data_IF_355785080701
#
_entry.id   IF_355785080701
#
_cell.length_a   1.000
_cell.length_b   1.000
_cell.length_c   1.000
_cell.angle_alpha   90.00
_cell.angle_beta   90.00
_cell.angle_gamma   90.00
#
_symmetry.space_group_name_H-M   'P 1'
#
loop_
_entity.id
_entity.type
_entity.pdbx_description
1 polymer ?
#
# COMPACT_ATOMS: atom_id res chain seq x y z
N UNK A 1 57.47 56.33 -23.63
CA UNK A 1 56.72 55.51 -24.50
C UNK A 1 56.39 54.37 -24.20
N UNK A 2 54.99 54.29 -23.99
CA UNK A 2 54.39 52.96 -24.32
C UNK A 2 54.27 51.51 -23.06
N UNK A 3 53.14 51.44 -22.40
CA UNK A 3 52.28 50.47 -22.38
C UNK A 3 53.14 48.78 -22.78
N UNK A 4 52.76 47.79 -21.70
CA UNK A 4 52.11 46.82 -21.03
C UNK A 4 51.76 46.01 -19.93
N UNK A 5 50.38 45.95 -19.60
CA UNK A 5 50.36 45.41 -18.41
C UNK A 5 50.16 43.84 -18.52
N UNK A 6 50.77 43.19 -17.83
CA UNK A 6 50.42 41.22 -17.79
C UNK A 6 50.13 41.07 -16.11
N UNK A 7 48.51 40.87 -16.44
CA UNK A 7 47.77 40.26 -15.07
C UNK A 7 48.10 39.11 -14.30
N UNK A 8 48.41 39.17 -13.08
CA UNK A 8 48.43 38.02 -11.93
C UNK A 8 47.43 37.19 -12.16
N UNK A 9 47.57 35.97 -12.55
CA UNK A 9 46.51 35.36 -12.44
C UNK A 9 46.76 34.47 -10.85
N UNK A 10 45.68 34.76 -10.48
CA UNK A 10 45.22 33.68 -8.95
C UNK A 10 44.94 32.88 -9.32
N UNK A 11 45.16 31.64 -8.40
CA UNK A 11 44.59 30.16 -7.93
C UNK A 11 42.72 30.57 -8.21
N UNK A 12 42.66 29.30 -8.89
CA UNK A 12 41.06 28.76 -8.94
C UNK A 12 41.62 28.04 -8.54
N UNK A 13 40.91 27.00 -7.22
CA UNK A 13 41.03 25.61 -7.37
C UNK A 13 39.49 25.42 -7.80
N UNK A 14 38.95 24.90 -8.77
CA UNK A 14 37.67 24.65 -9.09
C UNK A 14 37.77 22.94 -8.16
N UNK A 15 36.81 22.85 -6.68
CA UNK A 15 36.07 21.87 -6.34
C UNK A 15 35.31 21.87 -6.92
N UNK A 16 35.79 20.10 -7.72
CA UNK A 16 34.78 19.25 -8.24
C UNK A 16 33.33 19.02 -7.15
N UNK A 17 32.28 19.09 -7.79
CA UNK A 17 31.32 18.72 -6.50
C UNK A 17 31.34 16.75 -6.26
N UNK A 18 31.89 16.47 -5.60
CA UNK A 18 31.97 15.29 -5.30
C UNK A 18 30.15 14.94 -5.30
N UNK A 19 29.83 14.05 -6.49
CA UNK A 19 28.76 13.10 -6.26
C UNK A 19 28.72 12.17 -5.12
N UNK A 20 28.08 12.61 -4.18
CA UNK A 20 27.73 11.51 -3.39
C UNK A 20 26.57 11.00 -3.72
N UNK A 21 27.61 9.48 -3.87
CA UNK A 21 26.62 8.68 -4.42
C UNK A 21 26.03 8.02 -3.37
N UNK A 22 25.05 8.33 -2.46
CA UNK A 22 24.06 8.00 -1.83
C UNK A 22 23.39 7.39 -2.69
N UNK A 23 23.62 5.63 -1.87
CA UNK A 23 22.93 4.68 -2.00
C UNK A 23 20.98 4.62 -2.39
N UNK A 24 21.20 4.56 -3.38
CA UNK A 24 19.44 4.62 -3.68
C UNK A 24 18.80 3.61 -2.37
N UNK A 25 17.98 4.30 -1.60
CA UNK A 25 17.67 3.02 -0.86
C UNK A 25 16.81 2.14 -1.56
N UNK A 26 16.57 0.56 -1.08
CA UNK A 26 15.74 -0.27 -1.95
C UNK A 26 14.33 0.66 -2.43
N UNK A 27 13.82 1.19 -1.51
CA UNK A 27 12.71 1.30 -1.52
C UNK A 27 12.37 2.80 -2.52
N UNK A 28 13.95 3.26 -3.15
CA UNK A 28 13.32 4.77 -4.08
C UNK A 28 13.26 4.18 -5.51
N UNK A 29 11.87 3.80 -5.96
CA UNK A 29 11.56 3.80 -7.77
C UNK A 29 12.03 5.18 -8.41
N UNK A 30 13.00 4.91 -9.25
CA UNK A 30 12.45 6.44 -10.23
C UNK A 30 11.49 6.86 -10.40
N UNK A 31 11.30 8.21 -10.19
CA UNK A 31 9.83 8.88 -10.24
C UNK A 31 8.83 9.16 -11.79
N UNK A 32 9.96 8.01 -12.80
CA UNK A 32 9.81 7.79 -13.94
C UNK A 32 9.45 6.23 -14.67
N UNK A 33 8.14 6.35 -15.14
CA UNK A 33 7.53 5.21 -15.93
C UNK A 33 8.58 4.64 -17.27
N UNK A 34 9.81 3.96 -16.89
CA UNK A 34 10.43 3.39 -17.77
C UNK A 34 9.73 2.77 -18.55
N UNK A 35 9.02 3.04 -19.70
CA UNK A 35 8.85 1.79 -20.80
C UNK A 35 10.81 1.72 -21.17
N UNK A 36 10.46 0.00 -20.40
CA UNK A 36 11.80 -0.56 -20.97
C UNK A 36 12.10 -0.49 -22.49
N UNK A 37 13.33 0.08 -22.54
CA UNK A 37 13.61 0.34 -23.78
C UNK A 37 13.76 -0.44 -24.41
N UNK A 38 14.68 -1.39 -23.83
CA UNK A 38 15.50 -2.57 -24.26
C UNK A 38 14.17 -3.59 -24.71
N UNK A 39 13.48 -3.96 -23.96
CA UNK A 39 11.97 -4.49 -24.69
C UNK A 39 11.64 -3.76 -25.71
N UNK A 40 11.60 -2.51 -26.24
CA UNK A 40 11.12 -1.69 -27.15
C UNK A 40 11.74 -1.37 -27.97
N UNK A 41 13.18 -1.64 -28.24
CA UNK A 41 14.41 -1.80 -29.48
C UNK A 41 14.36 -3.65 -29.39
N UNK A 42 13.91 -4.68 -28.79
CA UNK A 42 14.13 -6.07 -28.74
C UNK A 42 12.76 -6.09 -29.85
N UNK A 43 11.96 -5.63 -29.45
CA UNK A 43 10.51 -5.52 -30.46
C UNK A 43 10.64 -5.06 -31.66
N UNK A 44 11.09 -4.36 -32.01
CA UNK A 44 11.21 -3.65 -32.99
C UNK A 44 12.04 -4.42 -33.63
N UNK A 45 12.89 -5.09 -33.21
CA UNK A 45 13.88 -5.70 -34.58
C UNK A 45 13.03 -7.07 -34.81
N UNK A 46 12.27 -7.91 -34.14
CA UNK A 46 11.51 -9.25 -34.42
C UNK A 46 10.26 -8.58 -35.40
N UNK A 47 9.41 -7.77 -34.81
CA UNK A 47 8.47 -7.36 -35.57
C UNK A 47 7.70 -5.93 -36.34
N UNK A 48 8.59 -5.57 -37.05
CA UNK A 48 9.03 -4.20 -37.80
C UNK A 48 7.44 -3.05 -37.76
N UNK A 49 6.68 -4.50 -38.14
CA UNK A 49 4.86 -3.88 -39.06
C UNK A 49 4.33 -3.75 -37.55
N UNK A 50 4.19 -3.70 -36.30
CA UNK A 50 3.40 -3.70 -35.42
C UNK A 50 4.34 -2.78 -34.02
N UNK A 51 3.03 -1.85 -33.32
CA UNK A 51 3.38 -1.36 -32.56
C UNK A 51 3.93 -2.12 -30.91
N UNK A 52 5.02 -2.14 -30.13
CA UNK A 52 5.13 -2.60 -29.04
C UNK A 52 3.85 -2.64 -28.23
N UNK A 53 3.76 -4.29 -27.34
CA UNK A 53 2.66 -3.91 -26.24
C UNK A 53 2.91 -3.00 -25.36
N UNK A 54 1.49 -1.86 -24.71
CA UNK A 54 2.00 -1.51 -23.74
C UNK A 54 2.47 -2.08 -22.74
N UNK A 55 2.93 -1.62 -21.61
CA UNK A 55 3.53 -2.59 -20.15
C UNK A 55 2.29 -2.11 -19.04
N UNK A 56 2.14 -2.72 -17.99
CA UNK A 56 1.06 -2.23 -17.04
C UNK A 56 1.54 -0.74 -16.63
N UNK A 57 3.35 -0.88 -16.74
CA UNK A 57 3.49 0.67 -16.06
C UNK A 57 3.17 2.18 -16.88
N UNK A 58 3.00 2.02 -17.99
CA UNK A 58 2.33 2.31 -18.96
C UNK A 58 0.81 3.19 -18.13
N UNK A 59 0.28 2.39 -17.63
CA UNK A 59 -0.93 2.55 -17.10
C UNK A 59 -1.05 3.22 -15.51
N UNK A 60 0.24 3.42 -14.84
CA UNK A 60 0.39 3.78 -13.47
C UNK A 60 1.00 4.74 -13.34
N UNK A 61 0.27 5.76 -12.32
CA UNK A 61 1.15 6.99 -12.31
C UNK A 61 2.30 6.57 -11.22
N UNK A 62 3.78 7.21 -12.20
CA UNK A 62 4.59 7.06 -10.64
C UNK A 62 4.74 7.56 -9.42
N UNK A 63 5.40 7.06 -8.31
CA UNK A 63 4.68 7.46 -7.33
C UNK A 63 5.64 8.64 -6.91
N UNK A 64 5.08 9.47 -6.35
CA UNK A 64 5.63 10.80 -5.73
C UNK A 64 6.63 10.67 -4.71
N UNK A 65 8.08 11.37 -5.02
CA UNK A 65 9.12 10.91 -4.15
C UNK A 65 9.07 11.19 -2.99
N UNK A 66 9.75 11.09 -1.68
CA UNK A 66 9.56 10.89 -0.37
C UNK A 66 10.10 12.17 0.34
N UNK A 67 9.09 12.94 0.54
CA UNK A 67 8.88 14.20 0.78
C UNK A 67 10.33 14.82 2.39
N UNK A 68 10.93 15.75 2.02
CA UNK A 68 11.81 15.76 3.08
C UNK A 68 11.12 16.23 4.86
N UNK A 69 10.01 16.20 4.71
CA UNK A 69 9.21 17.08 5.87
C UNK A 69 8.19 16.25 6.33
N UNK A 70 7.70 15.52 7.46
CA UNK A 70 6.31 14.64 7.64
C UNK A 70 5.38 15.89 7.32
N UNK A 71 4.21 15.00 6.13
CA UNK A 71 3.08 15.35 5.84
C UNK A 71 2.07 16.06 7.11
N UNK A 72 1.57 16.63 6.94
CA UNK A 72 0.22 16.41 8.06
C UNK A 72 -1.24 15.75 7.34
N UNK A 73 -1.36 15.03 6.30
CA UNK A 73 -2.32 14.10 6.28
C UNK A 73 -1.85 12.79 5.73
N UNK A 74 -2.06 11.98 5.43
CA UNK A 74 -1.62 10.71 5.02
C UNK A 74 -2.54 10.55 4.11
N UNK A 75 -1.62 9.98 2.65
CA UNK A 75 -2.83 9.45 1.62
C UNK A 75 -3.08 7.99 1.40
N UNK A 76 -4.23 7.36 1.55
CA UNK A 76 -4.67 6.22 1.70
C UNK A 76 -5.16 5.82 0.06
N UNK A 77 -4.96 4.80 -0.39
CA UNK A 77 -5.37 4.34 -1.43
C UNK A 77 -5.85 3.04 -0.61
N UNK A 78 -7.39 1.96 -0.61
CA UNK A 78 -7.92 1.11 -0.35
C UNK A 78 -8.49 0.55 -1.27
N UNK A 79 -8.31 -0.76 -2.23
CA UNK A 79 -8.64 -1.14 -3.06
C UNK A 79 -8.97 -3.18 -2.72
N UNK A 80 -10.00 -3.38 -3.70
CA UNK A 80 -10.59 -4.45 -3.44
C UNK A 80 -10.25 -5.15 -5.21
N UNK A 81 -10.32 -6.43 -5.57
CA UNK A 81 -10.34 -6.68 -6.79
C UNK A 81 -11.65 -6.58 -7.81
N UNK A 82 -12.77 -5.93 -7.21
CA UNK A 82 -13.88 -5.78 -8.14
C UNK A 82 -14.07 -3.95 -7.79
N UNK A 83 -13.61 -3.35 -6.91
CA UNK A 83 -13.45 -1.76 -6.51
C UNK A 83 -12.32 -0.81 -6.09
N UNK A 84 -12.45 0.57 -6.09
CA UNK A 84 -11.29 1.32 -5.12
C UNK A 84 -12.56 2.01 -4.56
N UNK A 85 -12.67 1.42 -3.49
CA UNK A 85 -13.22 1.95 -1.86
C UNK A 85 -12.49 3.40 -1.63
N UNK A 86 -11.38 3.97 -1.60
CA UNK A 86 -10.66 5.07 -1.77
C UNK A 86 -9.70 4.87 -2.56
N UNK A 87 -9.48 6.07 -3.36
CA UNK A 87 -8.13 6.59 -4.25
C UNK A 87 -7.91 7.84 -4.02
N UNK A 88 -6.40 7.87 -3.61
CA UNK A 88 -5.88 9.01 -3.21
C UNK A 88 -6.63 9.76 -2.21
N UNK A 89 -7.16 9.15 -1.13
CA UNK A 89 -7.60 10.06 -0.21
C UNK A 89 -6.72 10.60 0.91
N UNK A 90 -7.17 11.91 1.42
CA UNK A 90 -6.02 11.97 2.30
C UNK A 90 -7.44 11.77 3.87
N UNK A 91 -6.53 11.52 4.44
CA UNK A 91 -7.16 11.11 5.90
C UNK A 91 -6.13 11.80 7.27
N UNK A 92 -6.24 11.38 8.10
CA UNK A 92 -5.25 11.61 9.42
C UNK A 92 -5.33 10.39 10.21
N UNK A 93 -5.90 9.50 10.15
CA UNK A 93 -5.06 8.18 10.52
C UNK A 93 -6.32 6.99 10.22
N UNK A 94 -5.65 6.13 9.98
CA UNK A 94 -5.79 4.48 9.82
C UNK A 94 -5.94 3.57 10.92
N UNK A 95 -6.70 3.37 11.23
CA UNK A 95 -6.36 1.75 12.23
C UNK A 95 -7.22 0.33 11.64
N UNK A 96 -6.22 -0.41 11.46
CA UNK A 96 -6.18 -1.82 10.74
C UNK A 96 -5.06 -3.02 11.67
N UNK A 97 -6.23 -3.67 11.06
CA UNK A 97 -6.14 -5.49 11.94
C UNK A 97 -4.79 -6.19 11.37
N UNK A 98 -3.98 -6.01 11.84
CA UNK A 98 -2.31 -6.65 11.65
C UNK A 98 -2.75 -8.02 12.14
N UNK A 99 -1.84 -9.29 11.41
CA UNK A 99 -1.60 -10.61 12.16
C UNK A 99 -1.47 -10.04 13.86
N UNK A 100 -0.39 -9.63 14.11
CA UNK A 100 0.24 -9.02 15.12
C UNK A 100 -0.29 -8.13 15.92
N UNK A 101 -1.93 -7.93 15.97
CA UNK A 101 -2.36 -6.95 16.67
C UNK A 101 -3.43 -5.46 15.95
N UNK A 102 -3.65 -4.52 16.42
CA UNK A 102 -4.13 -3.13 16.09
C UNK A 102 -3.06 -2.45 15.53
N UNK A 103 -3.29 -1.96 14.19
CA UNK A 103 -2.11 -0.92 14.05
C UNK A 103 -2.72 0.04 13.69
N UNK A 104 -2.18 0.91 14.35
CA UNK A 104 -2.76 2.81 13.94
C UNK A 104 -1.39 3.29 13.40
N UNK A 105 -1.93 4.07 12.07
CA UNK A 105 -1.08 4.50 10.85
C UNK A 105 -1.54 6.14 11.04
N UNK A 106 -0.19 6.99 10.88
CA UNK A 106 -0.75 8.39 11.25
C UNK A 106 0.72 8.49 9.80
N UNK A 107 0.72 10.15 9.88
CA UNK A 107 1.56 10.71 8.09
C UNK A 107 2.81 10.60 9.43
N UNK A 108 3.97 10.15 8.07
CA UNK A 108 4.75 9.63 8.49
C UNK A 108 5.51 8.48 9.28
N UNK A 109 4.60 7.30 9.53
CA UNK A 109 4.94 5.88 10.14
C UNK A 109 5.98 5.69 9.18
N UNK A 110 6.87 4.84 9.94
CA UNK A 110 7.74 3.79 9.20
C UNK A 110 7.57 2.80 8.07
N UNK A 111 7.99 3.05 7.02
CA UNK A 111 7.58 1.72 6.01
C UNK A 111 7.33 0.60 6.61
N UNK A 112 6.35 0.17 5.77
CA UNK A 112 5.93 -1.57 6.69
C UNK A 112 4.97 -2.26 5.55
N UNK A 113 5.04 -3.22 5.32
CA UNK A 113 4.33 -4.33 4.85
C UNK A 113 3.59 -5.33 5.78
N UNK A 114 2.39 -5.18 6.27
CA UNK A 114 1.61 -5.64 7.11
C UNK A 114 0.59 -6.59 6.36
N UNK A 115 0.29 -8.12 7.06
CA UNK A 115 -0.59 -9.06 6.67
C UNK A 115 -2.08 -8.48 7.14
N UNK A 116 -3.30 -8.56 6.83
CA UNK A 116 -4.23 -8.24 7.56
C UNK A 116 -4.77 -9.33 7.78
N UNK A 117 -5.45 -9.40 9.03
CA UNK A 117 -6.49 -10.77 9.72
C UNK A 117 -7.58 -10.30 9.27
N UNK A 118 -9.02 -10.96 9.52
CA UNK A 118 -10.54 -10.69 9.64
C UNK A 118 -10.34 -9.88 10.81
N UNK A 119 -11.34 -8.56 10.46
CA UNK A 119 -11.35 -7.55 11.33
C UNK A 119 -11.40 -6.06 10.91
N UNK A 120 -11.96 -5.02 11.76
CA UNK A 120 -12.44 -4.04 11.40
C UNK A 120 -11.18 -2.84 10.88
N UNK A 121 -11.20 -2.18 9.57
CA UNK A 121 -10.33 -0.90 9.44
C UNK A 121 -11.24 0.07 10.02
N UNK A 122 -10.54 1.01 10.71
CA UNK A 122 -10.94 2.16 10.98
C UNK A 122 -10.21 3.22 10.00
N UNK A 123 -11.32 4.26 9.22
CA UNK A 123 -10.31 5.42 8.74
C UNK A 123 -11.24 6.60 9.11
N UNK A 124 -10.21 7.38 9.95
CA UNK A 124 -10.74 8.83 10.78
C UNK A 124 -10.14 9.73 9.56
N UNK A 125 -11.15 10.78 9.69
CA UNK A 125 -11.14 11.83 9.00
C UNK A 125 -11.81 13.49 10.03
N UNK A 126 -10.59 13.74 10.63
CA UNK A 126 -11.19 14.43 11.66
C UNK A 126 -11.71 14.06 12.91
N UNK A 127 -13.40 14.33 12.76
CA UNK A 127 -14.27 13.95 13.48
C UNK A 127 -15.39 12.94 13.23
N UNK A 128 -15.17 12.23 11.74
CA UNK A 128 -15.41 11.41 10.89
C UNK A 128 -14.73 10.21 11.13
N UNK A 129 -15.45 9.12 11.67
CA UNK A 129 -15.14 7.47 11.62
C UNK A 129 -15.60 6.56 10.70
N UNK A 130 -15.33 6.13 9.46
CA UNK A 130 -15.36 5.69 8.95
C UNK A 130 -15.24 3.97 9.08
N UNK A 131 -15.85 3.13 8.75
CA UNK A 131 -15.52 1.61 9.85
C UNK A 131 -15.87 0.62 8.55
N UNK A 132 -14.74 -0.44 8.75
CA UNK A 132 -15.34 -1.06 7.40
C UNK A 132 -14.56 -2.22 7.95
N UNK A 133 -15.30 -3.61 7.96
CA UNK A 133 -15.08 -4.74 8.10
C UNK A 133 -14.16 -5.20 7.21
N UNK A 134 -12.68 -5.96 7.29
CA UNK A 134 -12.04 -7.00 5.80
C UNK A 134 -12.10 -7.72 6.12
N UNK A 135 -12.12 -9.42 5.08
CA UNK A 135 -11.84 -10.09 5.68
C UNK A 135 -10.81 -10.79 5.12
N UNK A 136 -9.57 -10.18 4.47
CA UNK A 136 -8.24 -10.36 4.52
C UNK A 136 -7.35 -9.67 3.64
N UNK A 137 -6.43 -9.76 3.56
CA UNK A 137 -5.28 -8.83 2.81
C UNK A 137 -4.35 -7.99 3.37
N UNK A 138 -3.44 -7.26 2.70
CA UNK A 138 -2.09 -6.60 2.90
C UNK A 138 -2.34 -4.99 2.80
N UNK A 139 -1.80 -4.69 3.77
CA UNK A 139 -1.64 -3.29 4.25
C UNK A 139 0.33 -2.95 3.54
N UNK A 140 0.22 -1.70 2.83
CA UNK A 140 1.65 -1.25 2.19
C UNK A 140 2.16 0.01 2.91
N UNK A 141 2.95 0.36 3.14
CA UNK A 141 3.21 1.88 4.54
C UNK A 141 4.29 2.06 3.81
N UNK A 142 4.14 3.30 2.64
CA UNK A 142 5.89 4.05 2.35
C UNK A 142 6.15 4.97 3.19
N UNK A 143 6.95 5.07 2.75
CA UNK A 143 8.07 5.72 3.14
C UNK A 143 7.15 8.03 3.03
N UNK A 144 6.61 7.99 1.82
CA UNK A 144 6.26 8.88 1.37
C UNK A 144 4.53 9.18 1.91
N UNK A 145 4.52 8.71 3.26
CA UNK A 145 3.31 8.74 3.89
C UNK A 145 1.71 8.52 3.06
N UNK A 146 2.33 7.27 2.21
CA UNK A 146 0.97 6.83 1.39
C UNK A 146 0.74 5.31 1.53
N UNK A 147 -0.51 5.14 2.28
CA UNK A 147 -0.92 3.70 2.33
C UNK A 147 -1.31 3.27 1.46
N UNK A 148 -1.28 2.16 1.04
CA UNK A 148 -1.79 1.38 0.31
C UNK A 148 -2.61 -0.45 0.80
N UNK A 149 -3.60 -0.01 1.07
CA UNK A 149 -4.74 -1.17 2.16
C UNK A 149 -5.09 -1.98 0.86
N UNK A 150 -4.82 -3.36 0.29
CA UNK A 150 -5.57 -3.53 -0.57
C UNK A 150 -6.29 -5.19 0.70
N UNK A 151 -7.52 -5.68 0.29
CA UNK A 151 -8.26 -6.96 0.74
C UNK A 151 -8.75 -7.26 -0.33
N UNK A 152 -9.44 -8.31 -0.37
CA UNK A 152 -9.82 -9.63 -0.93
C UNK A 152 -11.43 -9.40 -0.73
N UNK A 153 -12.01 -8.70 0.40
CA UNK A 153 -13.88 -8.56 0.75
C UNK A 153 -13.21 -7.08 1.39
N UNK A 154 -14.23 -6.19 1.09
CA UNK A 154 -14.60 -5.20 2.86
C UNK A 154 -16.33 -4.79 2.61
N UNK A 155 -16.60 -4.74 3.28
CA UNK A 155 -17.86 -4.47 3.89
C UNK A 155 -18.40 -2.93 4.84
N UNK A 156 -19.12 -2.12 4.80
CA UNK A 156 -19.28 -1.15 5.64
C UNK A 156 -20.06 -1.70 6.90
N UNK A 157 -19.26 -1.86 8.20
CA UNK A 157 -20.18 -2.32 9.68
C UNK A 157 -21.81 -2.30 9.13
N UNK A 158 -21.76 -1.08 8.88
CA UNK A 158 -23.81 -1.08 8.84
C UNK A 158 -24.63 -2.00 7.85
N UNK A 159 -23.83 -2.49 6.66
CA UNK A 159 -24.52 -3.47 6.16
C UNK A 159 -24.50 -5.14 6.55
N UNK A 160 -23.99 -5.75 7.98
CA UNK A 160 -23.94 -6.51 8.26
C UNK A 160 -25.23 -6.78 9.11
N UNK A 161 -25.45 -7.82 8.87
CA UNK A 161 -26.92 -8.50 9.39
C UNK A 161 -25.74 -9.24 10.93
N UNK A 162 -26.45 -8.88 12.20
CA UNK A 162 -26.01 -9.52 13.21
C UNK A 162 -26.46 -11.21 13.29
N UNK A 163 -28.00 -11.36 12.69
CA UNK A 163 -28.19 -12.76 12.97
C UNK A 163 -27.97 -14.01 11.92
N UNK A 164 -27.58 -13.07 10.53
CA UNK A 164 -26.79 -14.50 9.88
C UNK A 164 -25.25 -14.65 10.82
N UNK A 165 -24.55 -13.53 11.01
CA UNK A 165 -23.56 -13.30 11.42
C UNK A 165 -23.17 -14.83 13.14
N UNK A 166 -24.34 -14.39 13.74
CA UNK A 166 -24.39 -15.80 14.62
C UNK A 166 -24.83 -17.35 14.27
N UNK A 167 -26.08 -17.35 13.19
CA UNK A 167 -25.65 -18.30 12.48
C UNK A 167 -24.78 -19.22 11.85
N UNK A 168 -23.79 -17.98 11.16
CA UNK A 168 -22.81 -18.72 10.80
C UNK A 168 -21.83 -18.75 11.55
N UNK A 169 -21.89 -18.47 12.58
CA UNK A 169 -20.67 -18.79 14.08
C UNK A 169 -21.02 -20.48 13.95
N UNK A 170 -22.34 -20.40 14.87
CA UNK A 170 -22.91 -21.88 15.29
C UNK A 170 -22.82 -22.95 13.90
N UNK A 171 -22.79 -22.42 12.69
CA UNK A 171 -22.30 -23.57 11.89
C UNK A 171 -20.79 -24.20 11.70
N UNK A 172 -20.26 -23.09 11.30
CA UNK A 172 -18.74 -23.38 11.33
C UNK A 172 -18.33 -23.67 12.67
N UNK A 173 -18.95 -23.60 13.92
CA UNK A 173 -18.19 -24.26 15.22
C UNK A 173 -18.45 -25.67 15.10
N UNK A 174 -20.19 -25.89 14.73
CA UNK A 174 -20.45 -27.42 14.90
C UNK A 174 -19.43 -28.34 13.60
N UNK A 175 -19.38 -27.70 12.13
CA UNK A 175 -18.60 -28.22 11.12
C UNK A 175 -17.37 -28.34 11.72
N UNK A 176 -16.61 -27.38 12.65
CA UNK A 176 -14.97 -27.69 13.20
C UNK A 176 -15.17 -28.95 14.18
N UNK A 177 -16.32 -29.36 14.79
CA UNK A 177 -16.52 -30.28 16.27
C UNK A 177 -16.71 -31.98 14.76
N UNK A 178 -17.29 -31.64 13.86
CA UNK A 178 -17.53 -32.60 13.36
C UNK A 178 -16.55 -33.25 12.26
N UNK A 179 -15.60 -31.95 11.61
CA UNK A 179 -14.58 -32.42 10.79
C UNK A 179 -13.67 -33.32 11.19
N UNK A 180 -13.32 -34.38 10.38
CA UNK A 180 -12.56 -35.58 10.37
C UNK A 180 -11.35 -35.38 9.68
N UNK A 181 -10.98 -34.61 8.71
CA UNK A 181 -9.72 -34.52 8.25
C UNK A 181 -9.28 -33.30 8.44
N UNK A 182 -7.83 -33.29 8.29
CA UNK A 182 -7.21 -31.55 8.62
C UNK A 182 -7.45 -30.33 7.66
N UNK A 183 -8.09 -30.65 6.10
CA UNK A 183 -8.66 -29.81 5.70
C UNK A 183 -10.12 -29.25 5.39
N UNK A 184 -10.63 -30.43 6.49
CA UNK A 184 -11.93 -29.50 6.86
C UNK A 184 -12.03 -28.85 8.37
N UNK A 185 -10.92 -29.38 9.17
CA UNK A 185 -10.89 -28.66 10.29
C UNK A 185 -10.04 -27.43 9.81
N UNK A 186 -8.99 -27.19 9.43
CA UNK A 186 -8.37 -25.81 8.66
C UNK A 186 -9.70 -24.83 8.00
N UNK A 187 -10.43 -25.66 7.31
CA UNK A 187 -11.57 -24.69 6.46
C UNK A 187 -12.77 -24.61 7.37
N UNK A 188 -12.85 -24.89 8.34
CA UNK A 188 -13.75 -24.87 9.64
C UNK A 188 -13.46 -23.37 10.34
N UNK A 189 -12.33 -23.53 10.90
CA UNK A 189 -11.56 -22.81 11.72
C UNK A 189 -11.41 -21.43 11.13
N UNK A 190 -10.99 -21.26 9.62
CA UNK A 190 -11.11 -20.16 9.07
C UNK A 190 -12.57 -19.37 8.99
N UNK A 191 -13.62 -20.27 9.01
CA UNK A 191 -14.96 -20.04 9.42
C UNK A 191 -15.32 -19.39 10.35
N UNK A 192 -14.92 -20.15 11.49
CA UNK A 192 -14.80 -19.77 13.17
C UNK A 192 -14.20 -18.13 13.25
N UNK A 193 -13.48 -18.02 12.77
CA UNK A 193 -11.94 -17.17 12.96
C UNK A 193 -12.75 -15.56 12.54
N UNK A 194 -13.27 -16.01 11.07
CA UNK A 194 -14.08 -15.02 10.20
C UNK A 194 -15.62 -13.95 11.40
N UNK A 195 -16.41 -15.19 11.30
CA UNK A 195 -17.32 -15.16 11.95
C UNK A 195 -17.15 -14.82 13.56
N UNK A 196 -16.04 -14.84 14.36
CA UNK A 196 -15.81 -14.50 15.59
C UNK A 196 -15.64 -12.86 15.33
N UNK A 197 -14.73 -12.52 14.26
CA UNK A 197 -14.03 -11.57 14.71
C UNK A 197 -15.30 -10.71 14.12
N UNK A 198 -16.47 -11.17 13.17
CA UNK A 198 -17.54 -10.51 12.64
C UNK A 198 -18.56 -9.59 13.92
N UNK A 199 -18.54 -11.09 14.85
CA UNK A 199 -19.34 -11.01 16.16
C UNK A 199 -18.69 -9.71 16.97
N UNK A 200 -17.22 -9.67 17.26
CA UNK A 200 -16.73 -8.80 17.65
C UNK A 200 -16.71 -7.31 17.46
N UNK A 201 -16.56 -7.13 15.70
CA UNK A 201 -16.90 -6.15 15.00
C UNK A 201 -18.11 -5.21 15.30
N UNK A 202 -19.68 -6.17 15.32
CA UNK A 202 -20.79 -5.88 15.58
C UNK A 202 -21.16 -5.47 17.38
N UNK A 203 -20.36 -6.02 18.31
CA UNK A 203 -20.87 -6.06 19.76
C UNK A 203 -19.94 -4.86 20.34
N UNK A 204 -19.01 -4.26 19.48
CA UNK A 204 -17.80 -3.36 19.87
C UNK A 204 -16.51 -3.68 20.82
#
# INVERSE_FOLDING_TARGET
MLRQTSRLFGRSLTQQPKMMMGRAMSTEVPATASVDSDFVESWRKVVPNMDPPKTPAAFMQPRPSTPSTIPSKLTVNFVLPYASELSTKEVDMVIMPATTGQMGVLPGHVPTIAELKPGILSVHEGNDVTKYFLSSGFAFIHANSVADIIAVEAVPVDHIDPSLVQKGLAEFTQKLSSATTDLEKAEAQIGVDVHSALNSALTG
#
